data_IF_400687960348
#
_entry.id   IF_400687960348
#
_cell.length_a   1.000
_cell.length_b   1.000
_cell.length_c   1.000
_cell.angle_alpha   90.00
_cell.angle_beta   90.00
_cell.angle_gamma   90.00
#
_symmetry.space_group_name_H-M   'P 1'
#
loop_
_entity.id
_entity.type
_entity.pdbx_description
1 polymer ?
#
# COMPACT_ATOMS: atom_id res chain seq x y z
N UNK A 1 31.53 -14.70 -24.30
CA UNK A 1 30.58 -15.82 -22.99
C UNK A 1 29.74 -14.91 -23.13
N UNK A 2 28.42 -15.46 -23.03
CA UNK A 2 27.83 -14.41 -22.84
C UNK A 2 27.62 -14.33 -21.02
N UNK A 3 27.49 -12.79 -20.72
CA UNK A 3 27.17 -12.18 -19.49
C UNK A 3 25.78 -12.94 -18.81
N UNK A 4 26.10 -13.14 -17.82
CA UNK A 4 25.19 -13.86 -16.30
C UNK A 4 24.10 -12.80 -16.66
N UNK A 5 23.10 -13.22 -16.24
CA UNK A 5 21.73 -11.86 -15.79
C UNK A 5 22.05 -11.48 -14.61
N UNK A 6 22.73 -11.99 -13.52
CA UNK A 6 23.28 -11.73 -12.43
C UNK A 6 24.21 -10.42 -12.26
N UNK A 7 25.41 -10.68 -13.40
CA UNK A 7 26.52 -9.84 -13.56
C UNK A 7 25.61 -8.24 -14.55
N UNK A 8 24.57 -9.11 -15.59
CA UNK A 8 24.21 -7.95 -15.86
C UNK A 8 22.77 -7.04 -14.84
N UNK A 9 21.98 -7.52 -14.04
CA UNK A 9 21.96 -6.85 -12.87
C UNK A 9 22.79 -6.17 -12.09
N UNK A 10 23.55 -6.43 -11.62
CA UNK A 10 24.88 -5.70 -11.10
C UNK A 10 25.10 -4.20 -11.90
N UNK A 11 25.35 -4.55 -13.18
CA UNK A 11 25.97 -3.48 -13.58
C UNK A 11 24.84 -2.74 -13.90
N UNK A 12 23.28 -2.94 -13.90
CA UNK A 12 22.58 -1.60 -14.00
C UNK A 12 22.52 -1.04 -12.54
N UNK A 13 22.59 -1.79 -11.68
CA UNK A 13 22.65 -1.17 -9.90
C UNK A 13 23.71 -0.06 -9.83
N UNK A 14 24.94 -0.94 -10.60
CA UNK A 14 26.12 0.14 -10.45
C UNK A 14 26.75 0.26 -11.60
N UNK A 15 25.76 1.21 -12.67
CA UNK A 15 27.10 1.72 -14.08
C UNK A 15 28.38 1.74 -14.04
N UNK A 16 28.46 2.19 -12.77
CA UNK A 16 30.30 2.28 -12.85
C UNK A 16 31.09 1.21 -13.25
N UNK A 17 30.46 -0.08 -13.19
CA UNK A 17 30.58 -1.29 -13.52
C UNK A 17 31.14 -1.52 -15.20
N UNK A 18 29.96 -0.71 -15.88
CA UNK A 18 29.88 -0.80 -17.47
C UNK A 18 31.34 -0.35 -17.87
N UNK A 19 32.35 -1.54 -18.18
CA UNK A 19 33.57 -1.33 -19.54
C UNK A 19 33.53 -0.03 -20.37
N UNK A 20 32.20 0.26 -21.13
CA UNK A 20 31.77 1.60 -22.24
C UNK A 20 31.12 2.44 -21.67
N UNK A 21 32.34 3.57 -21.12
CA UNK A 21 32.20 4.54 -20.45
C UNK A 21 30.60 5.10 -21.27
N UNK A 22 30.47 5.70 -22.23
CA UNK A 22 29.50 6.02 -22.68
C UNK A 22 28.23 5.35 -22.50
N UNK A 23 28.19 4.17 -22.30
CA UNK A 23 27.45 3.26 -22.07
C UNK A 23 26.74 3.49 -20.58
N UNK A 24 27.55 3.50 -20.13
CA UNK A 24 27.70 3.54 -18.15
C UNK A 24 26.93 4.96 -18.29
N UNK A 25 27.63 5.71 -18.83
CA UNK A 25 26.86 7.28 -18.73
C UNK A 25 25.07 7.19 -19.38
N UNK A 26 25.02 6.85 -20.22
CA UNK A 26 23.52 6.49 -20.75
C UNK A 26 22.92 5.86 -19.87
N UNK A 27 23.59 4.81 -19.15
CA UNK A 27 22.22 3.77 -18.10
C UNK A 27 22.70 4.90 -17.31
N UNK A 28 23.34 5.33 -16.62
CA UNK A 28 23.28 6.24 -15.24
C UNK A 28 22.16 7.30 -15.39
N UNK A 29 22.02 8.04 -16.96
CA UNK A 29 21.10 8.98 -17.19
C UNK A 29 20.04 8.47 -17.38
N UNK A 30 19.08 7.39 -17.88
CA UNK A 30 18.42 6.57 -17.87
C UNK A 30 17.90 6.75 -16.41
N UNK A 31 18.81 5.91 -15.71
CA UNK A 31 18.35 5.90 -14.46
C UNK A 31 17.94 6.45 -13.09
N UNK A 32 18.83 7.68 -13.29
CA UNK A 32 18.12 9.34 -12.78
C UNK A 32 17.43 9.91 -13.03
N UNK A 33 17.21 9.77 -14.54
CA UNK A 33 16.11 10.53 -15.01
C UNK A 33 14.53 10.21 -15.39
N UNK A 34 14.59 8.47 -15.09
CA UNK A 34 13.38 7.96 -14.87
C UNK A 34 12.34 8.43 -13.97
N UNK A 35 11.69 9.10 -14.41
CA UNK A 35 10.32 10.08 -13.72
C UNK A 35 8.93 9.05 -12.76
N UNK A 36 9.39 7.56 -13.39
CA UNK A 36 8.20 6.74 -12.87
C UNK A 36 8.43 5.71 -12.15
N UNK A 37 9.67 5.12 -12.37
CA UNK A 37 10.22 3.50 -11.75
C UNK A 37 11.84 4.22 -11.10
N UNK A 38 12.90 5.23 -10.98
CA UNK A 38 13.76 5.91 -10.79
C UNK A 38 13.75 5.66 -9.47
N UNK A 39 14.86 5.31 -8.21
CA UNK A 39 15.44 5.33 -7.17
C UNK A 39 14.74 6.28 -6.54
N UNK A 40 15.10 7.84 -7.15
CA UNK A 40 14.66 9.17 -7.20
C UNK A 40 13.02 8.54 -6.41
N UNK A 41 12.29 8.86 -7.62
CA UNK A 41 11.02 8.62 -7.59
C UNK A 41 10.00 7.73 -6.75
N UNK A 42 10.74 6.76 -6.45
CA UNK A 42 10.90 5.53 -5.74
C UNK A 42 10.55 6.25 -3.84
N UNK A 43 11.68 6.56 -3.35
CA UNK A 43 11.93 7.11 -2.44
C UNK A 43 10.76 8.21 -2.25
N UNK A 44 10.64 9.31 -3.08
CA UNK A 44 9.39 10.53 -3.21
C UNK A 44 8.39 9.75 -2.50
N UNK A 45 7.53 8.10 -3.47
CA UNK A 45 6.78 7.85 -3.04
C UNK A 45 6.32 6.80 -2.04
N UNK A 46 7.80 6.53 -1.16
CA UNK A 46 8.10 6.30 -0.28
C UNK A 46 7.37 7.15 1.23
N UNK A 47 7.93 8.18 1.03
CA UNK A 47 7.65 9.13 2.06
C UNK A 47 6.50 9.86 1.86
N UNK A 48 5.29 10.11 0.67
CA UNK A 48 4.14 10.08 0.49
C UNK A 48 3.78 9.15 1.28
N UNK A 49 3.65 8.19 0.72
CA UNK A 49 3.08 6.49 1.50
C UNK A 49 2.82 7.03 2.98
N UNK A 50 4.23 6.96 3.75
CA UNK A 50 4.29 7.05 5.12
C UNK A 50 3.56 8.93 5.47
N UNK A 51 3.92 9.76 5.08
CA UNK A 51 2.86 10.69 5.23
C UNK A 51 0.97 10.63 5.45
N UNK A 52 0.97 9.61 4.52
CA UNK A 52 -0.65 9.24 4.45
C UNK A 52 -0.51 8.09 5.84
N UNK A 53 -0.03 7.37 6.02
CA UNK A 53 -0.25 6.36 6.74
C UNK A 53 -0.06 6.99 8.02
N UNK A 54 0.82 8.25 8.37
CA UNK A 54 0.50 8.88 9.58
C UNK A 54 -0.92 9.93 9.44
N UNK A 55 -1.00 10.35 8.72
CA UNK A 55 -2.42 11.28 8.29
C UNK A 55 -3.42 10.14 9.00
N UNK A 56 -3.65 9.11 8.46
CA UNK A 56 -4.85 8.21 8.33
C UNK A 56 -4.50 7.59 10.08
N UNK A 57 -3.65 7.80 10.41
CA UNK A 57 -3.11 7.39 12.66
C UNK A 57 -3.77 8.68 12.96
N UNK A 58 -3.57 9.34 12.69
CA UNK A 58 -4.22 10.98 13.17
C UNK A 58 -5.79 10.87 13.42
N UNK A 59 -6.09 10.36 12.08
CA UNK A 59 -7.86 10.48 12.08
C UNK A 59 -8.42 9.34 12.75
N UNK A 60 -7.78 7.94 12.85
CA UNK A 60 -8.35 6.83 13.38
C UNK A 60 -8.37 7.57 14.96
N UNK A 61 -7.26 8.26 15.51
CA UNK A 61 -7.05 8.54 16.67
C UNK A 61 -8.21 9.28 16.95
N UNK A 62 -8.60 10.33 16.52
CA UNK A 62 -9.22 11.46 16.49
C UNK A 62 -10.76 10.84 16.62
N UNK A 63 -11.40 9.86 16.01
CA UNK A 63 -12.54 8.78 15.58
C UNK A 63 -12.47 8.23 17.05
N UNK A 64 -11.48 8.16 17.97
CA UNK A 64 -11.05 7.46 19.03
C UNK A 64 -11.56 5.59 18.87
N UNK A 65 -10.84 5.35 17.18
CA UNK A 65 -10.91 3.92 17.02
C UNK A 65 -9.83 3.53 17.37
N UNK A 66 -9.65 1.96 18.44
CA UNK A 66 -8.41 1.48 18.51
C UNK A 66 -8.12 0.50 17.35
N UNK A 67 -6.94 0.51 17.59
CA UNK A 67 -5.74 -0.20 16.34
C UNK A 67 -4.59 -0.80 16.44
N UNK A 68 -4.05 -1.53 15.99
CA UNK A 68 -2.65 -2.42 16.02
C UNK A 68 -2.04 -1.93 14.85
N UNK A 69 -0.91 -0.98 14.82
CA UNK A 69 -0.25 -0.60 13.15
C UNK A 69 0.67 -1.98 13.21
N UNK A 70 1.24 -1.64 11.74
CA UNK A 70 1.64 -2.42 10.68
C UNK A 70 2.88 -2.99 12.03
N UNK A 71 4.11 -1.62 12.23
CA UNK A 71 5.53 -2.17 12.68
C UNK A 71 5.17 -3.30 14.27
N UNK A 72 3.82 -3.01 14.89
CA UNK A 72 3.38 -4.05 16.06
C UNK A 72 3.35 -5.45 15.22
N UNK A 73 2.25 -5.39 14.36
CA UNK A 73 2.49 -6.58 13.39
C UNK A 73 3.50 -7.32 13.34
N UNK A 74 4.41 -6.59 12.58
CA UNK A 74 5.60 -7.11 12.37
C UNK A 74 6.59 -7.47 13.37
N UNK A 75 6.42 -6.98 14.68
CA UNK A 75 6.94 -7.38 15.84
C UNK A 75 6.42 -8.38 15.97
N UNK A 76 5.51 -9.43 15.70
CA UNK A 76 4.79 -10.25 16.45
C UNK A 76 4.77 -11.16 15.68
N UNK A 77 5.55 -11.08 14.11
CA UNK A 77 6.26 -11.88 13.29
C UNK A 77 5.25 -12.37 11.85
N UNK A 78 4.25 -11.38 11.67
CA UNK A 78 3.43 -11.12 10.68
C UNK A 78 4.08 -10.93 9.65
N UNK A 79 4.13 -11.83 8.32
CA UNK A 79 5.11 -11.49 7.07
C UNK A 79 3.82 -10.77 5.85
N UNK A 80 2.82 -10.36 6.11
CA UNK A 80 2.03 -9.41 5.04
C UNK A 80 0.84 -8.87 6.35
N UNK A 81 1.00 -7.76 6.62
CA UNK A 81 0.14 -6.67 7.14
C UNK A 81 -0.44 -5.84 6.75
N UNK A 82 -1.41 -5.34 6.69
CA UNK A 82 -1.94 -4.04 6.48
C UNK A 82 -1.40 -3.23 7.27
N UNK A 83 -2.01 -1.85 6.97
CA UNK A 83 -1.20 -0.34 7.87
C UNK A 83 -1.70 -0.35 8.74
N UNK A 84 -3.31 -0.41 9.26
CA UNK A 84 -3.56 -0.99 10.70
C UNK A 84 -5.08 -1.83 10.67
N UNK A 85 -5.12 -2.81 12.00
CA UNK A 85 -5.98 -3.88 12.15
C UNK A 85 -6.35 -3.05 13.29
N UNK A 86 -7.96 -3.16 12.88
CA UNK A 86 -9.09 -2.52 13.84
C UNK A 86 -9.41 -3.33 14.88
N UNK A 87 -9.29 -2.80 16.48
CA UNK A 87 -9.09 -4.20 17.74
C UNK A 87 -10.74 -4.58 17.83
N UNK A 88 -11.68 -3.46 17.40
CA UNK A 88 -12.94 -3.20 16.84
C UNK A 88 -13.35 -3.44 15.60
N UNK A 89 -13.90 -4.14 15.06
CA UNK A 89 -14.16 -3.52 13.69
C UNK A 89 -15.37 -2.53 13.75
N UNK A 90 -15.41 -2.00 12.64
CA UNK A 90 -16.16 -0.97 12.44
C UNK A 90 -17.31 -0.97 11.05
N UNK A 91 -18.49 -0.42 10.51
CA UNK A 91 -18.99 -0.33 9.92
C UNK A 91 -19.00 0.70 8.96
N UNK A 92 -18.99 0.32 7.73
CA UNK A 92 -18.98 1.52 6.74
C UNK A 92 -19.25 1.27 5.62
N UNK A 93 -20.31 2.31 5.47
CA UNK A 93 -21.65 1.95 4.16
C UNK A 93 -22.00 0.77 4.40
N UNK A 94 -22.72 0.43 5.35
CA UNK A 94 -23.17 -0.82 5.85
C UNK A 94 -22.14 -1.95 5.83
N UNK A 95 -21.12 -1.95 5.22
CA UNK A 95 -20.06 -2.98 5.63
C UNK A 95 -19.27 -3.23 6.64
N UNK A 96 -18.96 -4.58 7.01
CA UNK A 96 -18.02 -4.25 8.37
C UNK A 96 -17.08 -4.80 7.93
N UNK A 97 -15.65 -3.48 8.67
CA UNK A 97 -14.34 -3.74 7.88
C UNK A 97 -13.39 -3.81 9.16
N UNK A 98 -12.50 -4.50 9.02
CA UNK A 98 -11.62 -4.93 10.05
C UNK A 98 -10.22 -4.51 10.17
N UNK A 99 -9.60 -4.00 8.86
CA UNK A 99 -8.32 -3.28 8.82
C UNK A 99 -8.68 -2.54 7.52
N UNK A 100 -7.54 -1.55 7.59
CA UNK A 100 -7.44 -0.54 6.47
C UNK A 100 -5.82 -0.41 5.95
N UNK A 101 -5.98 0.03 4.61
CA UNK A 101 -4.78 -0.25 3.91
C UNK A 101 -4.94 1.50 3.16
N UNK A 102 -3.34 2.02 3.24
CA UNK A 102 -3.47 3.42 2.63
C UNK A 102 -2.81 3.16 1.87
N UNK A 103 -3.22 3.75 0.76
CA UNK A 103 -2.48 4.00 -0.78
C UNK A 103 -2.27 5.63 -1.60
N UNK A 104 -1.15 6.01 -1.13
CA UNK A 104 -1.20 7.69 -1.78
C UNK A 104 -0.60 7.33 -2.82
N UNK A 105 -1.52 7.03 -3.45
CA UNK A 105 -1.41 6.43 -5.17
C UNK A 105 -3.16 6.85 -5.70
N UNK A 106 -2.57 6.70 -7.11
CA UNK A 106 -3.55 6.40 -8.38
C UNK A 106 -4.66 5.06 -8.09
N UNK A 107 -5.35 4.23 -7.78
CA UNK A 107 -5.87 3.22 -8.26
C UNK A 107 -6.69 2.59 -9.62
N UNK A 108 -4.82 2.18 -10.18
CA UNK A 108 -5.53 1.74 -11.77
C UNK A 108 -5.69 0.33 -11.77
N UNK A 109 -6.20 -0.19 -12.58
CA UNK A 109 -6.59 -1.69 -12.88
C UNK A 109 -5.47 -2.67 -12.51
N UNK A 110 -3.87 -2.35 -13.05
CA UNK A 110 -2.84 -3.04 -13.06
C UNK A 110 -2.15 -2.77 -11.94
N UNK A 111 -1.92 -1.93 -11.05
CA UNK A 111 -1.46 -1.89 -9.50
C UNK A 111 -2.31 -2.78 -8.91
N UNK A 112 -3.71 -2.32 -8.46
CA UNK A 112 -4.99 -2.88 -7.91
C UNK A 112 -5.18 -4.75 -8.18
N UNK A 113 -4.67 -5.08 -9.17
CA UNK A 113 -4.88 -6.61 -9.37
C UNK A 113 -3.18 -6.99 -9.05
N UNK A 114 -2.40 -6.50 -9.00
CA UNK A 114 -1.03 -7.38 -8.32
C UNK A 114 -1.53 -6.39 -6.54
N UNK A 115 -1.92 -5.74 -6.06
CA UNK A 115 -2.35 -5.25 -4.74
C UNK A 115 -3.15 -6.75 -4.13
N UNK A 116 -4.52 -7.08 -4.81
CA UNK A 116 -5.51 -7.74 -4.44
C UNK A 116 -4.65 -9.45 -4.33
N UNK A 117 -3.69 -9.90 -5.24
CA UNK A 117 -2.69 -11.23 -5.13
C UNK A 117 -2.11 -11.02 -4.37
N UNK A 118 -1.21 -9.87 -4.39
CA UNK A 118 -0.10 -9.85 -3.31
C UNK A 118 -0.26 -9.36 -1.41
N UNK A 119 -1.45 -8.77 -1.61
CA UNK A 119 -1.42 -7.96 -0.51
C UNK A 119 -3.65 -8.42 0.48
N UNK A 120 -4.25 -7.76 -0.38
CA UNK A 120 -5.73 -7.81 -0.25
C UNK A 120 -5.98 -9.30 0.26
N UNK A 121 -6.20 -10.07 -0.17
CA UNK A 121 -6.59 -11.27 -0.21
C UNK A 121 -5.86 -12.02 0.48
N UNK A 122 -4.60 -11.94 1.12
CA UNK A 122 -3.92 -12.32 2.27
C UNK A 122 -4.54 -11.83 3.69
N UNK A 123 -4.66 -10.33 3.54
CA UNK A 123 -5.22 -9.77 4.30
C UNK A 123 -6.90 -10.30 5.05
N UNK A 124 -7.54 -10.44 3.86
CA UNK A 124 -9.06 -11.07 3.78
C UNK A 124 -9.34 -12.03 4.28
N UNK A 125 -8.03 -13.40 3.91
CA UNK A 125 -7.95 -14.43 5.14
C UNK A 125 -7.81 -14.62 6.24
N UNK A 126 -7.38 -13.79 6.87
CA UNK A 126 -6.40 -13.58 8.21
C UNK A 126 -7.21 -12.78 9.02
N UNK A 127 -8.00 -11.67 8.66
CA UNK A 127 -8.30 -10.83 9.26
C UNK A 127 -10.16 -10.58 9.30
N UNK A 128 -10.47 -11.06 7.84
CA UNK A 128 -12.01 -10.58 7.35
C UNK A 128 -11.62 -9.35 6.28
N UNK A 129 -12.96 -8.93 6.12
CA UNK A 129 -13.67 -7.72 5.28
C UNK A 129 -12.27 -6.64 5.64
N UNK A 130 -12.34 -5.69 4.40
CA UNK A 130 -11.36 -4.11 5.50
C UNK A 130 -11.04 -3.42 4.27
N UNK A 131 -11.10 -2.16 3.96
CA UNK A 131 -10.67 -0.84 3.49
C UNK A 131 -9.91 -0.92 3.12
N UNK A 132 -9.53 -0.52 1.82
CA UNK A 132 -8.82 0.32 0.52
C UNK A 132 -8.86 1.58 0.53
N UNK A 133 -7.74 2.56 1.26
CA UNK A 133 -8.00 3.90 0.90
C UNK A 133 -6.99 4.10 -0.11
N UNK A 134 -7.66 4.85 -1.31
CA UNK A 134 -6.70 4.87 -2.91
C UNK A 134 -6.55 7.03 -2.93
N UNK A 135 -5.88 7.29 -2.06
CA UNK A 135 -6.08 9.30 -1.39
C UNK A 135 -5.91 9.78 -2.73
N UNK A 136 -5.42 9.36 -3.97
CA UNK A 136 -5.76 10.44 -5.24
C UNK A 136 -7.12 9.75 -6.27
N UNK A 137 -7.64 8.94 -5.48
CA UNK A 137 -8.89 8.12 -6.48
C UNK A 137 -8.44 6.91 -7.27
N UNK A 138 -9.53 6.66 -7.58
CA UNK A 138 -9.06 4.99 -8.52
C UNK A 138 -10.63 4.53 -9.29
N UNK A 139 -9.86 4.08 -10.55
CA UNK A 139 -11.31 3.54 -11.50
C UNK A 139 -12.54 3.05 -10.72
N UNK A 140 -13.33 3.70 -10.75
CA UNK A 140 -14.56 3.20 -10.00
C UNK A 140 -15.06 1.78 -10.53
N UNK A 141 -14.71 0.68 -11.19
CA UNK A 141 -14.81 -0.31 -12.02
C UNK A 141 -14.19 -1.04 -10.99
N UNK A 142 -13.05 -1.19 -10.38
CA UNK A 142 -12.28 -1.56 -9.11
C UNK A 142 -12.70 -1.85 -8.04
N UNK A 143 -14.07 -1.45 -7.87
CA UNK A 143 -14.78 -1.76 -6.66
C UNK A 143 -15.63 -3.10 -6.63
N UNK A 144 -15.10 -3.74 -7.32
CA UNK A 144 -16.33 -5.18 -7.90
C UNK A 144 -15.85 -5.96 -6.79
N UNK A 145 -15.14 -5.95 -5.91
CA UNK A 145 -15.08 -6.50 -4.76
C UNK A 145 -15.48 -6.30 -3.48
N UNK A 146 -16.38 -5.20 -3.50
CA UNK A 146 -16.82 -4.84 -2.19
C UNK A 146 -18.15 -5.42 -1.53
N UNK A 147 -18.59 -6.53 -2.04
CA UNK A 147 -19.19 -7.51 -2.04
C UNK A 147 -18.68 -8.55 -1.33
N UNK A 148 -17.37 -9.01 -1.64
CA UNK A 148 -16.19 -9.93 -1.28
C UNK A 148 -15.50 -9.52 -0.13
N UNK A 149 -15.83 -8.30 0.35
CA UNK A 149 -14.88 -7.94 1.56
C UNK A 149 -14.19 -7.15 1.50
N UNK A 150 -14.18 -6.79 0.44
CA UNK A 150 -12.28 -5.64 -0.22
C UNK A 150 -13.27 -4.13 -0.84
N UNK A 151 -13.37 -3.50 -0.18
CA UNK A 151 -14.19 -2.16 -0.05
C UNK A 151 -13.08 -1.28 -0.68
N UNK A 152 -13.12 -0.21 -0.93
CA UNK A 152 -12.15 1.07 -2.09
C UNK A 152 -13.47 2.13 -1.33
N UNK A 153 -12.17 2.98 -1.03
CA UNK A 153 -12.60 4.62 -0.78
C UNK A 153 -11.70 5.64 -1.27
N UNK A 154 -11.71 6.89 -1.63
CA UNK A 154 -10.88 7.55 -2.27
C UNK A 154 -10.53 9.00 -0.71
N UNK A 155 -11.22 8.82 0.20
CA UNK A 155 -11.06 9.24 1.42
C UNK A 155 -11.22 8.91 2.79
N UNK A 156 -10.43 8.99 3.80
CA UNK A 156 -11.19 8.36 4.94
C UNK A 156 -12.76 8.68 5.41
N UNK A 157 -13.82 7.68 5.46
CA UNK A 157 -14.79 7.60 5.57
C UNK A 157 -15.18 8.17 6.90
N UNK A 158 -16.17 9.49 6.26
CA UNK A 158 -17.33 10.15 7.55
C UNK A 158 -17.98 9.91 8.41
N UNK A 159 -18.93 8.46 7.78
CA UNK A 159 -19.45 7.81 8.30
C UNK A 159 -19.68 6.42 8.95
N UNK A 160 -18.42 6.54 9.47
CA UNK A 160 -17.97 4.99 10.54
C UNK A 160 -19.45 5.07 11.72
N UNK A 161 -19.38 3.92 11.38
CA UNK A 161 -20.86 3.54 13.03
C UNK A 161 -19.70 2.54 13.52
N UNK A 162 -19.64 2.58 14.77
CA UNK A 162 -19.20 1.83 15.77
C UNK A 162 -19.96 0.85 16.62
N UNK A 163 -19.42 -0.27 17.08
CA UNK A 163 -20.53 -1.48 18.08
C UNK A 163 -20.33 -0.84 18.87
N UNK A 164 -21.53 0.11 19.33
CA UNK A 164 -21.62 0.36 21.01
C UNK A 164 -22.17 -0.66 21.57
N UNK A 165 -20.68 -1.07 22.62
CA UNK A 165 -21.10 -2.03 23.82
C UNK A 165 -21.95 -1.41 24.44
N UNK A 166 -23.63 -1.50 24.59
CA UNK A 166 -24.55 -1.20 25.60
C UNK A 166 -23.99 -1.62 26.95
N UNK A 167 -23.01 -0.80 27.87
CA UNK A 167 -22.97 -0.99 29.58
C UNK A 167 -24.67 -1.11 29.71
N UNK A 168 -25.34 -2.25 29.74
CA UNK A 168 -26.41 -2.49 30.72
C UNK A 168 -25.88 -1.99 32.42
#
# INVERSE_FOLDING_TARGET
SLASKTFINSMLRDPSQIPDGVLANQVYQCTVNDCCYGPLVDCIKHAIGHEHEVLLREMLLEKNLSFIAEDQLRAKGYDKTPDFILEVPVAVEGHIIHWIESKASFGDESSHQAYLQDQFWSYWNRFGPGLVIYWYGFIEELDCHRERGILLKDCFPTDIVTLRHSMA
#
